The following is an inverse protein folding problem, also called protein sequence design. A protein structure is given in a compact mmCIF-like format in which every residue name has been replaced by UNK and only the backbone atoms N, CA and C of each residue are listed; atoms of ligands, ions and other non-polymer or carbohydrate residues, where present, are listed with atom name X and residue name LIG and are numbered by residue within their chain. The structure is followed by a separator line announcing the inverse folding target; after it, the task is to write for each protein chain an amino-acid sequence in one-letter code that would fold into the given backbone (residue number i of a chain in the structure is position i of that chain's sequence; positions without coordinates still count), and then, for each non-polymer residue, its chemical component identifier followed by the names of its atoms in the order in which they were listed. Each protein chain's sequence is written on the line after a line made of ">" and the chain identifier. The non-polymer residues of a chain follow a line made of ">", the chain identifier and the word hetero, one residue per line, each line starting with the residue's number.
data_IF_519039733242
#
_entry.id   IF_519039733242
#
_cell.length_a   1.000
_cell.length_b   1.000
_cell.length_c   1.000
_cell.angle_alpha   90.00
_cell.angle_beta   90.00
_cell.angle_gamma   90.00
#
_symmetry.space_group_name_H-M   'P 1'
#
loop_
_entity.id
_entity.type
_entity.pdbx_description
1 polymer ?
#
# COMPACT_ATOMS: atom_id res chain seq x y z
N UNK A 1 12.75 -0.74 5.26
CA UNK A 1 11.60 0.18 5.52
C UNK A 1 11.15 1.05 4.65
N UNK A 2 10.41 1.14 3.68
CA UNK A 2 10.20 2.37 3.38
C UNK A 2 9.08 2.93 3.34
N UNK A 3 8.90 3.41 3.58
CA UNK A 3 7.17 4.58 4.33
C UNK A 3 6.43 5.00 3.48
N UNK A 4 6.70 4.54 1.94
CA UNK A 4 5.74 5.27 0.73
C UNK A 4 4.43 4.43 0.40
N UNK A 5 3.55 5.40 0.49
CA UNK A 5 1.95 4.71 0.38
C UNK A 5 1.87 4.67 -1.24
N UNK A 6 1.58 3.80 -1.87
CA UNK A 6 1.49 3.34 -3.06
C UNK A 6 -0.24 3.23 -3.23
N UNK A 7 -1.05 3.46 -4.25
CA UNK A 7 -2.05 3.08 -4.57
C UNK A 7 -3.11 2.42 -3.99
N UNK A 8 -2.41 1.28 -4.57
CA UNK A 8 -2.60 -0.27 -4.00
C UNK A 8 -3.25 -0.46 -2.35
N UNK A 9 -2.50 0.08 -1.83
CA UNK A 9 -2.08 0.43 -0.07
C UNK A 9 -3.13 1.02 0.13
N UNK A 10 -3.35 2.11 -0.63
CA UNK A 10 -4.18 3.53 0.13
C UNK A 10 -5.04 2.97 0.95
N UNK A 11 -6.03 2.46 0.07
CA UNK A 11 -7.79 2.04 1.01
C UNK A 11 -7.33 1.23 2.24
N UNK A 12 -6.27 0.15 2.03
CA UNK A 12 -5.31 -0.32 3.60
C UNK A 12 -5.38 0.96 4.22
N UNK A 13 -4.20 1.58 4.48
CA UNK A 13 -4.28 2.93 5.22
C UNK A 13 -5.56 3.33 6.28
N UNK A 14 -6.57 3.84 5.16
CA UNK A 14 -8.46 4.44 5.45
C UNK A 14 -8.55 3.57 6.26
N UNK A 15 -8.61 2.27 5.97
CA UNK A 15 -9.34 1.30 6.44
C UNK A 15 -8.93 1.31 7.56
N UNK A 16 -7.60 0.81 8.54
CA UNK A 16 -7.14 1.10 9.02
C UNK A 16 -7.27 1.87 10.02
N UNK A 17 -7.47 3.32 9.77
CA UNK A 17 -7.67 4.94 10.45
C UNK A 17 -8.76 4.46 11.32
N UNK A 18 -9.87 4.51 9.98
CA UNK A 18 -11.08 4.33 10.48
C UNK A 18 -11.72 3.04 11.55
N UNK A 19 -10.85 1.84 11.53
CA UNK A 19 -10.88 0.84 12.55
C UNK A 19 -10.48 1.12 14.11
N UNK A 20 -9.61 2.74 14.18
CA UNK A 20 -8.98 2.68 15.35
C UNK A 20 -9.93 3.18 16.47
N UNK A 21 -10.04 3.02 17.47
CA UNK A 21 -11.08 3.86 18.25
C UNK A 21 -10.06 5.35 18.32
N UNK A 22 -11.47 6.38 19.03
CA UNK A 22 -11.29 7.27 19.78
C UNK A 22 -10.73 7.37 20.95
N UNK A 23 -9.08 8.44 21.68
CA UNK A 23 -8.50 9.14 20.93
C UNK A 23 -7.56 8.27 19.71
N UNK A 24 -7.31 9.08 18.51
CA UNK A 24 -6.59 8.45 17.51
C UNK A 24 -5.21 9.73 16.81
N UNK A 25 -4.08 9.28 16.45
CA UNK A 25 -3.16 10.87 16.79
C UNK A 25 -2.63 9.59 15.53
N UNK A 26 -1.86 10.99 14.55
CA UNK A 26 -1.60 10.36 13.35
C UNK A 26 -0.23 11.04 12.98
N UNK A 27 1.50 10.46 12.97
CA UNK A 27 2.55 11.01 12.66
C UNK A 27 2.91 10.91 11.26
N UNK A 28 2.87 11.64 10.33
CA UNK A 28 3.69 11.64 9.09
C UNK A 28 4.95 11.45 9.07
N UNK A 29 6.00 10.58 9.01
CA UNK A 29 6.91 10.25 8.86
C UNK A 29 7.82 10.07 8.32
N UNK A 30 8.66 11.12 7.94
CA UNK A 30 9.88 11.23 6.81
C UNK A 30 9.36 11.88 5.52
N UNK A 31 9.86 12.24 4.65
CA UNK A 31 9.42 13.43 3.35
C UNK A 31 8.72 11.98 2.11
N UNK A 32 8.48 10.85 2.34
CA UNK A 32 7.61 10.22 1.22
C UNK A 32 6.58 10.07 1.78
N UNK A 33 6.31 10.43 3.22
CA UNK A 33 4.74 10.18 3.84
C UNK A 33 4.30 12.22 3.46
N UNK A 34 5.08 13.28 3.46
CA UNK A 34 4.56 14.13 4.12
C UNK A 34 4.28 14.59 2.25
N UNK A 35 5.28 14.73 1.57
CA UNK A 35 4.82 15.67 0.11
C UNK A 35 4.91 14.71 -0.89
N UNK A 36 5.33 12.80 -1.06
CA UNK A 36 5.72 11.91 -1.57
C UNK A 36 7.15 11.83 -1.93
N UNK A 37 8.24 12.82 -1.38
CA UNK A 37 9.80 12.46 -1.07
C UNK A 37 10.00 12.38 -2.64
N UNK A 38 11.20 12.05 -3.21
CA UNK A 38 11.72 11.42 -4.21
C UNK A 38 10.92 10.85 -5.22
N UNK A 39 9.48 10.29 -4.65
CA UNK A 39 8.84 9.90 -5.64
C UNK A 39 7.66 10.84 -6.26
N UNK A 40 8.00 11.92 -5.92
CA UNK A 40 6.95 12.82 -5.80
C UNK A 40 6.68 13.41 -7.55
N UNK A 41 7.42 13.06 -8.03
CA UNK A 41 7.92 13.63 -9.93
C UNK A 41 7.96 12.64 -10.96
N UNK A 42 7.96 11.03 -10.00
CA UNK A 42 9.09 10.42 -11.20
C UNK A 42 7.84 8.83 -11.13
N UNK A 43 6.97 9.00 -10.24
CA UNK A 43 6.41 7.69 -9.84
C UNK A 43 4.56 7.99 -10.12
N UNK A 44 3.97 7.11 -10.83
CA UNK A 44 2.71 6.98 -11.08
C UNK A 44 1.72 6.20 -9.89
N UNK A 45 2.10 5.31 -9.18
CA UNK A 45 1.43 5.10 -8.29
C UNK A 45 1.59 5.31 -7.29
N UNK A 46 2.27 6.18 -6.61
CA UNK A 46 2.66 7.08 -5.24
C UNK A 46 1.83 8.02 -4.89
N UNK A 47 1.25 7.87 -3.96
CA UNK A 47 -0.09 8.89 -2.67
C UNK A 47 1.10 10.59 -2.87
N UNK A 48 1.09 11.17 -3.55
CA UNK A 48 1.86 12.72 -2.79
C UNK A 48 1.33 13.00 -1.40
N UNK A 49 1.75 12.55 -0.26
CA UNK A 49 1.19 12.87 0.57
C UNK A 49 0.17 12.37 1.61
N UNK A 50 0.49 12.06 2.74
CA UNK A 50 -0.81 11.24 3.54
C UNK A 50 -1.50 12.33 4.22
N UNK A 51 -1.74 13.28 4.18
CA UNK A 51 -2.82 14.38 4.23
C UNK A 51 -3.87 14.60 3.32
N UNK A 52 -3.97 13.81 2.74
CA UNK A 52 -4.89 14.12 1.94
C UNK A 52 -5.90 13.07 2.23
N UNK A 53 -5.72 12.01 3.13
CA UNK A 53 -6.26 10.78 3.08
C UNK A 53 -6.80 10.78 4.43
N UNK A 54 -5.71 11.03 5.45
CA UNK A 54 -6.27 11.12 6.73
C UNK A 54 -5.59 12.22 7.48
N UNK A 55 -6.45 13.10 8.36
CA UNK A 55 -5.72 14.23 9.73
C UNK A 55 -4.66 14.05 9.87
N UNK A 56 -3.14 14.66 9.52
CA UNK A 56 -1.98 14.16 10.18
C UNK A 56 -1.65 15.60 11.41
N UNK A 57 -1.25 14.86 12.53
CA UNK A 57 -1.11 16.04 13.51
C UNK A 57 0.14 16.15 13.95
N UNK A 58 1.00 15.38 13.47
CA UNK A 58 2.72 16.02 13.75
C UNK A 58 3.33 15.49 12.28
N UNK A 59 4.22 16.22 11.91
CA UNK A 59 5.07 16.08 10.90
C UNK A 59 6.61 15.88 11.25
N UNK A 60 7.32 15.10 11.03
CA UNK A 60 8.37 14.52 11.27
C UNK A 60 9.42 14.64 9.70
N UNK A 61 10.14 15.83 9.28
CA UNK A 61 10.44 15.64 8.30
C UNK A 61 12.07 14.58 8.26
N UNK A 62 12.45 13.88 7.35
CA UNK A 62 13.94 13.07 7.65
C UNK A 62 13.34 12.14 6.30
N UNK A 63 14.59 11.50 5.76
CA UNK A 63 14.74 10.69 5.02
C UNK A 63 16.03 9.20 4.40
N UNK A 64 16.09 8.50 5.76
CA UNK A 64 15.07 8.38 7.21
C UNK A 64 15.49 9.38 7.77
N UNK A 65 14.58 9.63 8.79
CA UNK A 65 14.73 10.68 10.27
C UNK A 65 15.18 10.24 11.42
N UNK A 66 16.05 10.89 12.10
CA UNK A 66 16.95 10.48 12.78
C UNK A 66 16.16 10.41 14.41
N UNK A 67 16.62 9.01 14.92
CA UNK A 67 15.98 8.73 16.12
C UNK A 67 16.05 10.03 17.17
N UNK A 68 16.90 10.73 17.18
CA UNK A 68 16.31 12.03 18.10
C UNK A 68 15.17 12.62 17.91
N UNK A 69 14.85 12.92 17.17
CA UNK A 69 14.21 13.81 15.99
C UNK A 69 12.66 13.04 15.92
N UNK A 70 12.78 11.13 16.20
CA UNK A 70 11.28 10.83 16.47
C UNK A 70 11.02 10.62 18.27
N UNK A 71 11.49 10.99 19.03
CA UNK A 71 11.47 11.17 20.22
C UNK A 71 11.25 12.54 20.52
N UNK A 72 11.43 13.92 19.88
CA UNK A 72 11.45 14.86 19.70
C UNK A 72 9.75 15.12 18.86
N UNK A 73 9.47 14.52 18.03
CA UNK A 73 8.02 14.37 17.32
C UNK A 73 7.12 13.57 18.48
N UNK A 74 7.38 12.67 19.23
CA UNK A 74 6.35 11.82 20.19
C UNK A 74 6.08 13.12 21.46
N UNK A 75 7.50 13.68 21.69
CA UNK A 75 7.13 14.85 22.58
C UNK A 75 6.41 16.46 22.48
N UNK A 76 6.62 16.31 21.13
CA UNK A 76 5.57 17.04 20.34
C UNK A 76 4.24 16.76 20.61
N UNK A 77 3.78 15.64 20.36
CA UNK A 77 2.62 15.11 20.08
C UNK A 77 1.91 14.65 21.50
N UNK A 78 2.83 14.36 23.07
CA UNK A 78 2.53 14.41 24.36
C UNK A 78 1.67 15.75 24.79
N UNK A 79 2.74 16.65 23.92
CA UNK A 79 2.38 18.19 24.63
C UNK A 79 0.68 19.23 23.09
N UNK A 80 0.62 18.13 22.46
CA UNK A 80 -0.09 18.67 21.85
C UNK A 80 -1.21 18.07 22.61
N UNK A 81 -1.49 16.42 22.71
CA UNK A 81 -2.74 16.11 23.92
C UNK A 81 -3.05 16.90 25.12
N UNK A 82 -1.63 17.03 25.85
CA UNK A 82 -2.16 17.78 27.08
C UNK A 82 -2.95 18.93 26.72
N UNK A 83 -2.87 19.63 25.58
CA UNK A 83 -3.27 20.91 25.33
C UNK A 83 -4.80 20.88 25.10
N UNK A 84 -5.35 19.74 24.30
CA UNK A 84 -6.48 19.51 24.19
C UNK A 84 -7.05 18.51 25.01
N UNK A 85 -7.69 19.49 25.98
CA UNK A 85 -8.63 19.02 26.88
C UNK A 85 -10.30 18.77 26.58
N UNK A 86 -10.10 17.56 26.25
CA UNK A 86 -11.80 17.19 25.89
C UNK A 86 -13.12 17.29 25.29
N UNK A 87 -12.93 18.71 25.09
CA UNK A 87 -14.11 19.23 24.38
C UNK A 87 -14.23 19.44 22.76
N UNK A 88 -12.86 19.04 22.25
CA UNK A 88 -13.08 19.19 20.64
C UNK A 88 -13.60 17.66 20.54
N UNK A 89 -13.69 16.60 21.59
CA UNK A 89 -13.72 14.99 20.57
C UNK A 89 -15.35 14.54 20.20
N UNK A 90 -16.16 15.86 20.99
CA UNK A 90 -17.76 15.78 20.50
C UNK A 90 -18.09 16.17 18.99
N UNK A 91 -17.13 16.80 18.09
CA UNK A 91 -17.46 17.78 17.17
C UNK A 91 -16.44 17.18 16.04
N UNK A 92 -15.81 16.21 16.28
CA UNK A 92 -15.47 15.09 14.74
C UNK A 92 -16.37 13.83 14.39
N UNK A 93 -17.62 14.06 14.90
CA UNK A 93 -18.37 13.33 14.23
C UNK A 93 -18.81 13.51 12.97
N UNK A 94 -18.19 12.94 12.05
CA UNK A 94 -17.61 13.27 10.56
C UNK A 94 -19.75 13.17 10.07
N UNK A 95 -20.28 13.81 9.91
CA UNK A 95 -21.64 14.11 9.07
C UNK A 95 -21.70 13.31 8.09
N UNK A 96 -22.35 12.50 8.22
CA UNK A 96 -23.09 11.18 7.18
C UNK A 96 -23.99 11.73 6.35
N UNK A 97 -23.31 12.44 5.18
CA UNK A 97 -24.08 13.11 4.19
C UNK A 97 -23.78 12.25 3.04
N UNK A 98 -25.25 11.25 3.23
CA UNK A 98 -25.49 9.97 2.13
C UNK A 98 -25.93 10.79 1.27
N UNK A 99 -25.30 9.92 -0.16
CA UNK A 99 -25.89 10.41 -1.94
C UNK A 99 -25.85 9.15 -1.92
N UNK A 100 -27.38 8.77 -2.57
CA UNK A 100 -27.17 7.68 -3.43
C UNK A 100 -27.52 8.18 -5.07
N UNK A 101 -26.81 7.06 -5.86
CA UNK A 101 -27.21 7.83 -7.66
C UNK A 101 -26.95 6.36 -7.92
N UNK A 102 -27.74 5.96 -9.11
CA UNK A 102 -27.98 4.72 -9.51
C UNK A 102 -26.85 4.69 -10.56
N UNK A 103 -25.99 3.21 -10.99
CA UNK A 103 -24.83 3.94 -12.28
C UNK A 103 -25.12 2.42 -12.97
N UNK A 104 -24.44 2.52 -14.15
CA UNK A 104 -24.69 1.71 -15.26
C UNK A 104 -23.61 0.95 -15.32
N UNK A 105 -23.13 0.62 -14.38
CA UNK A 105 -21.48 0.07 -14.40
C UNK A 105 -22.04 -1.48 -14.66
N UNK A 106 -20.82 -2.45 -15.84
CA UNK A 106 -21.17 -3.49 -15.50
C UNK A 106 -20.40 -4.05 -14.36
N UNK A 107 -20.83 -5.58 -13.66
CA UNK A 107 -19.79 -5.91 -12.28
C UNK A 107 -18.71 -6.68 -12.73
N UNK A 108 -17.87 -6.64 -12.65
CA UNK A 108 -16.72 -7.33 -13.05
C UNK A 108 -16.68 -8.33 -12.15
N UNK A 109 -16.17 -9.63 -12.25
CA UNK A 109 -15.49 -10.35 -11.30
C UNK A 109 -14.51 -10.34 -11.07
N UNK A 110 -14.03 -10.73 -9.41
CA UNK A 110 -12.95 -10.82 -8.76
C UNK A 110 -11.74 -10.75 -8.84
N UNK A 111 -10.70 -10.75 -9.73
CA UNK A 111 -9.22 -11.03 -10.04
C UNK A 111 -8.81 -11.66 -8.69
N UNK A 112 -8.82 -11.48 -7.91
CA UNK A 112 -8.11 -12.31 -6.86
C UNK A 112 -8.72 -13.35 -5.98
N UNK A 113 -9.11 -14.62 -6.68
CA UNK A 113 -9.73 -15.74 -6.16
C UNK A 113 -8.98 -16.41 -4.66
N UNK A 114 -7.84 -16.31 -4.64
CA UNK A 114 -6.93 -16.79 -3.32
C UNK A 114 -6.59 -18.26 -3.77
N UNK A 115 -6.44 -18.58 -5.10
CA UNK A 115 -6.11 -20.02 -5.08
C UNK A 115 -5.30 -19.77 -6.13
N UNK A 116 -3.73 -19.60 -5.28
CA UNK A 116 -2.39 -19.64 -6.00
C UNK A 116 -1.74 -21.02 -5.97
N UNK A 117 -2.59 -21.97 -5.46
CA UNK A 117 -1.94 -23.26 -5.41
C UNK A 117 -2.79 -24.53 -6.87
N UNK A 118 -3.39 -23.53 -7.61
CA UNK A 118 -3.70 -24.12 -8.87
C UNK A 118 -2.71 -23.54 -9.80
N UNK A 119 -1.96 -25.16 -10.17
CA UNK A 119 -1.05 -24.91 -11.90
C UNK A 119 -2.23 -25.06 -12.85
N UNK A 120 -3.05 -24.61 -13.08
CA UNK A 120 -3.99 -23.87 -14.29
C UNK A 120 -3.35 -22.80 -14.96
N UNK A 121 -2.49 -21.77 -14.76
CA UNK A 121 -2.07 -21.16 -15.96
C UNK A 121 -1.27 -21.27 -16.15
N UNK A 122 -0.19 -22.28 -16.15
CA UNK A 122 0.88 -22.81 -16.96
C UNK A 122 0.60 -24.31 -17.94
N UNK A 123 -0.52 -23.91 -19.05
CA UNK A 123 -0.18 -24.93 -19.56
C UNK A 123 0.47 -24.52 -20.69
N UNK A 124 1.71 -26.09 -21.02
CA UNK A 124 2.73 -25.42 -21.72
C UNK A 124 1.93 -26.00 -23.24
N UNK A 125 2.65 -24.89 -23.96
CA UNK A 125 1.76 -25.22 -25.35
C UNK A 125 1.81 -26.92 -25.91
N UNK A 126 0.40 -26.70 -26.53
CA UNK A 126 0.20 -28.32 -26.90
C UNK A 126 1.30 -28.33 -28.07
N UNK A 127 1.50 -30.13 -27.85
CA UNK A 127 2.44 -30.30 -28.44
C UNK A 127 2.61 -30.45 -30.07
N UNK A 128 1.33 -29.41 -30.68
CA UNK A 128 1.18 -29.69 -31.91
C UNK A 128 1.62 -29.00 -32.94
N UNK A 129 2.26 -27.69 -32.41
CA UNK A 129 2.66 -26.74 -33.00
C UNK A 129 4.78 -26.70 -32.96
N UNK A 130 4.88 -27.20 -32.87
CA UNK A 130 6.48 -27.02 -32.37
C UNK A 130 7.40 -28.04 -33.64
N UNK A 131 8.32 -27.01 -34.64
CA UNK A 131 9.41 -27.81 -35.29
C UNK A 131 9.74 -28.66 -34.76
N UNK A 132 10.23 -29.52 -35.54
CA UNK A 132 11.04 -30.78 -34.51
C UNK A 132 12.44 -30.30 -34.37
N UNK A 133 13.01 -29.36 -34.71
CA UNK A 133 14.27 -28.81 -34.26
C UNK A 133 14.50 -28.40 -32.79
N UNK A 134 13.66 -27.62 -32.28
CA UNK A 134 13.44 -27.26 -31.24
C UNK A 134 13.36 -27.94 -29.92
N UNK A 135 12.52 -28.95 -30.33
CA UNK A 135 12.27 -30.00 -29.77
C UNK A 135 13.69 -31.30 -29.04
N UNK A 136 14.38 -31.39 -29.94
CA UNK A 136 15.70 -31.93 -29.89
C UNK A 136 16.48 -31.24 -28.76
N UNK A 137 16.81 -30.06 -29.08
CA UNK A 137 17.54 -28.77 -27.76
C UNK A 137 17.23 -28.96 -26.87
N UNK A 138 16.17 -28.71 -26.19
CA UNK A 138 15.02 -28.98 -25.27
C UNK A 138 15.76 -30.61 -24.15
N UNK A 139 15.44 -31.35 -25.38
CA UNK A 139 15.26 -32.61 -24.42
C UNK A 139 17.38 -32.86 -23.97
N UNK A 140 17.65 -32.26 -24.86
CA UNK A 140 19.41 -32.28 -24.74
C UNK A 140 19.97 -31.57 -23.64
N UNK A 141 19.21 -30.38 -23.01
CA UNK A 141 19.26 -29.33 -22.38
C UNK A 141 19.11 -29.95 -20.79
N UNK A 142 18.15 -30.84 -20.63
CA UNK A 142 17.29 -31.01 -19.53
C UNK A 142 17.99 -32.40 -19.07
N UNK A 143 18.78 -33.18 -19.72
CA UNK A 143 19.10 -34.77 -19.62
C UNK A 143 20.87 -34.44 -19.37
N UNK A 144 21.38 -33.14 -19.71
CA UNK A 144 22.37 -32.52 -19.01
C UNK A 144 22.72 -31.83 -17.39
N UNK A 145 21.38 -31.75 -17.01
CA UNK A 145 21.44 -31.26 -15.17
C UNK A 145 20.94 -32.59 -14.46
N UNK A 146 20.64 -33.50 -14.43
CA UNK A 146 20.41 -34.44 -13.86
C UNK A 146 21.36 -35.65 -13.55
N UNK A 147 22.65 -35.41 -13.79
CA UNK A 147 24.05 -36.00 -13.48
C UNK A 147 24.96 -35.47 -13.17
N UNK A 148 24.48 -35.02 -11.75
CA UNK A 148 25.76 -34.57 -10.62
C UNK A 148 25.05 -34.51 -9.20
N UNK A 149 25.09 -35.32 -8.99
CA UNK A 149 24.70 -35.90 -6.80
C UNK A 149 26.23 -35.77 -6.57
#
# INVERSE_FOLDING_TARGET
>A
MNSIIEFPLFDRTTQNYEQMPAPKYVIAMGACTITGGMFSTDSYSTVRGVYKLIPVDVYLPGCPPKPEAVIDAITKLRKKISREIYEDQIRSQQENRCFTTSHKFLVGRSTHTGNYDQGLLYQPPSTSEIPPEIFFKYKSSVASHEFVN
#
